data_IF_609772818027
#
_entry.id   IF_609772818027
#
_cell.length_a   1.000
_cell.length_b   1.000
_cell.length_c   1.000
_cell.angle_alpha   90.00
_cell.angle_beta   90.00
_cell.angle_gamma   90.00
#
_symmetry.space_group_name_H-M   'P 1'
#
loop_
_entity.id
_entity.type
_entity.pdbx_description
1 polymer ?
#
# COMPACT_ATOMS: atom_id res chain seq x y z
N UNK A 1 10.80 66.18 -1.82
CA UNK A 1 11.92 65.32 -1.08
C UNK A 1 11.25 63.93 0.14
N UNK A 2 12.06 63.34 0.10
CA UNK A 2 12.25 61.72 0.23
C UNK A 2 11.01 61.12 1.27
N UNK A 3 10.52 60.10 0.74
CA UNK A 3 10.03 59.02 1.01
C UNK A 3 10.78 58.03 2.07
N UNK A 4 9.86 57.32 3.00
CA UNK A 4 9.49 55.84 3.22
C UNK A 4 8.75 55.94 4.44
N UNK A 5 7.69 55.21 4.58
CA UNK A 5 6.92 54.92 5.16
C UNK A 5 7.30 53.38 5.44
N UNK A 6 8.06 53.16 6.63
CA UNK A 6 8.53 51.38 7.61
C UNK A 6 7.76 50.68 6.35
N UNK A 7 8.71 49.58 6.08
CA UNK A 7 8.49 48.44 6.09
C UNK A 7 8.60 47.38 7.08
N UNK A 8 7.27 46.81 7.45
CA UNK A 8 6.56 46.50 8.82
C UNK A 8 7.19 44.57 9.13
N UNK A 9 8.47 44.43 8.20
CA UNK A 9 9.47 43.30 8.29
C UNK A 9 9.73 42.88 9.56
N UNK A 10 9.56 42.57 10.78
CA UNK A 10 9.79 41.83 12.08
C UNK A 10 11.35 40.38 11.85
N UNK A 11 12.05 40.40 12.23
CA UNK A 11 12.99 39.63 12.14
C UNK A 11 12.18 38.42 12.45
N UNK A 12 12.75 37.39 11.78
CA UNK A 12 12.29 35.87 12.67
C UNK A 12 13.25 35.74 13.56
N UNK A 13 12.56 34.79 14.83
CA UNK A 13 12.35 34.79 16.30
C UNK A 13 13.88 33.88 15.80
N UNK A 14 14.73 34.03 16.88
CA UNK A 14 15.90 33.13 17.24
C UNK A 14 15.35 32.39 18.01
N UNK A 15 16.49 30.95 17.28
CA UNK A 15 16.09 29.91 17.51
C UNK A 15 17.42 29.22 18.92
N UNK A 16 17.90 29.09 19.51
CA UNK A 16 18.86 28.51 19.81
C UNK A 16 18.48 27.26 20.66
N UNK A 17 19.33 26.43 19.87
CA UNK A 17 19.30 24.48 19.75
C UNK A 17 20.44 23.69 19.62
N UNK A 18 20.89 22.95 20.25
CA UNK A 18 22.05 21.98 20.06
C UNK A 18 22.16 21.03 19.04
N UNK A 19 20.70 21.21 18.19
CA UNK A 19 20.41 19.96 17.29
C UNK A 19 21.15 21.11 16.01
N UNK A 20 21.88 22.58 15.59
CA UNK A 20 22.14 22.99 14.65
C UNK A 20 21.73 22.86 13.36
N UNK A 21 21.94 21.97 12.44
CA UNK A 21 21.46 22.53 11.25
C UNK A 21 19.80 21.40 11.19
N UNK A 22 20.17 20.66 12.24
CA UNK A 22 18.94 19.79 12.44
C UNK A 22 17.75 20.15 13.47
N UNK A 23 18.10 21.55 13.78
CA UNK A 23 17.21 21.92 14.64
C UNK A 23 15.93 22.41 13.76
N UNK A 24 14.55 22.05 14.63
CA UNK A 24 13.07 21.93 13.62
C UNK A 24 12.31 22.93 14.42
N UNK A 25 12.91 24.01 14.86
CA UNK A 25 12.51 25.71 15.36
C UNK A 25 12.26 26.58 14.19
N UNK A 26 11.33 27.53 14.24
CA UNK A 26 10.83 28.34 12.97
C UNK A 26 11.31 29.61 13.45
N UNK A 27 12.57 29.86 12.49
CA UNK A 27 13.54 31.38 12.71
C UNK A 27 14.85 31.21 12.85
N UNK A 28 15.30 32.15 12.66
CA UNK A 28 17.19 32.33 12.38
C UNK A 28 18.16 31.37 13.81
N UNK A 29 18.14 29.98 13.44
CA UNK A 29 18.95 29.42 14.47
C UNK A 29 20.40 29.23 14.96
N UNK A 30 20.73 29.40 15.93
CA UNK A 30 22.09 29.49 17.08
C UNK A 30 22.35 28.04 17.59
N UNK A 31 23.38 27.36 16.97
CA UNK A 31 23.63 26.45 17.92
C UNK A 31 23.77 26.56 19.02
N UNK A 32 23.18 26.13 19.94
CA UNK A 32 23.99 26.17 21.74
C UNK A 32 24.24 25.09 22.39
N UNK A 33 24.82 24.68 22.93
CA UNK A 33 25.23 23.08 23.27
C UNK A 33 24.43 22.72 24.35
N UNK A 34 24.13 23.53 25.30
CA UNK A 34 23.27 23.71 26.38
C UNK A 34 21.78 23.62 26.69
N UNK A 35 21.27 24.20 25.21
CA UNK A 35 20.04 24.69 25.27
C UNK A 35 19.14 23.35 23.92
N UNK A 36 17.97 22.84 24.24
CA UNK A 36 17.31 22.17 23.47
C UNK A 36 15.72 22.53 23.13
N UNK A 37 15.67 23.49 22.18
CA UNK A 37 14.69 24.87 21.30
C UNK A 37 12.57 23.52 21.78
N UNK A 38 11.86 23.93 21.67
CA UNK A 38 10.77 23.41 22.17
C UNK A 38 10.57 22.33 21.39
N UNK A 39 9.99 23.13 20.12
CA UNK A 39 10.60 21.91 18.91
C UNK A 39 11.62 20.79 18.69
N UNK A 40 12.57 21.05 19.32
CA UNK A 40 13.16 19.65 19.02
C UNK A 40 13.11 18.62 20.44
N UNK A 41 12.46 19.39 21.13
CA UNK A 41 12.33 18.43 22.53
C UNK A 41 11.01 17.75 22.61
N UNK A 42 9.88 17.90 21.49
CA UNK A 42 9.01 17.86 20.94
C UNK A 42 9.03 16.55 20.22
N UNK A 43 9.66 17.00 19.75
CA UNK A 43 9.36 16.05 18.13
C UNK A 43 11.30 15.53 17.76
N UNK A 44 12.00 15.51 17.97
CA UNK A 44 13.37 14.81 17.86
C UNK A 44 13.08 13.27 19.31
N UNK A 45 13.71 11.99 18.10
CA UNK A 45 13.98 11.29 18.95
C UNK A 45 15.12 11.76 20.69
N UNK A 46 14.63 11.11 21.82
CA UNK A 46 15.24 11.25 22.61
C UNK A 46 16.93 10.90 22.90
N UNK A 47 16.67 9.77 22.44
CA UNK A 47 18.12 9.59 22.01
C UNK A 47 19.04 10.07 21.28
N UNK A 48 18.76 10.44 20.06
CA UNK A 48 19.21 11.06 19.19
C UNK A 48 19.94 12.75 19.74
N UNK A 49 19.10 13.28 20.54
CA UNK A 49 18.70 14.40 21.08
C UNK A 49 20.36 14.12 22.66
N UNK A 50 20.14 13.31 23.17
CA UNK A 50 20.91 12.96 24.03
C UNK A 50 22.82 12.82 23.34
N UNK A 51 22.86 12.23 22.01
CA UNK A 51 23.96 11.46 21.49
C UNK A 51 24.49 13.56 21.24
N UNK A 52 23.51 13.73 20.64
CA UNK A 52 23.94 15.53 20.33
C UNK A 52 24.25 16.55 21.40
N UNK A 53 23.40 16.19 22.83
CA UNK A 53 24.05 16.88 23.55
C UNK A 53 25.44 16.73 24.28
N UNK A 54 25.85 15.24 23.93
CA UNK A 54 27.25 15.13 24.21
C UNK A 54 28.12 15.47 25.58
N UNK A 55 27.31 14.78 27.05
CA UNK A 55 27.16 14.41 28.34
C UNK A 55 27.39 16.23 28.52
N UNK A 56 26.64 17.26 27.83
CA UNK A 56 25.93 18.24 28.32
C UNK A 56 25.03 18.10 29.54
N UNK A 57 24.58 18.12 30.76
CA UNK A 57 24.60 18.34 31.81
C UNK A 57 23.08 18.63 31.77
N UNK A 58 22.76 19.71 31.45
CA UNK A 58 21.53 20.64 30.97
C UNK A 58 20.83 20.48 30.27
N UNK A 59 21.34 19.85 28.98
CA UNK A 59 20.57 19.66 27.82
C UNK A 59 19.61 18.04 28.47
N UNK A 60 20.61 16.98 28.99
CA UNK A 60 20.57 16.02 29.50
C UNK A 60 18.75 16.03 30.35
N UNK A 61 19.39 17.18 30.83
CA UNK A 61 18.05 17.08 32.12
C UNK A 61 16.95 17.46 31.74
N UNK A 62 16.83 18.76 30.80
CA UNK A 62 16.02 18.99 29.60
C UNK A 62 15.16 17.85 28.77
N UNK A 63 16.08 17.16 28.04
CA UNK A 63 15.37 15.86 27.25
C UNK A 63 14.81 14.75 28.48
N UNK A 64 15.03 14.33 29.66
CA UNK A 64 14.53 13.72 30.83
C UNK A 64 13.43 13.89 31.01
N UNK A 65 13.31 15.65 31.31
CA UNK A 65 11.94 15.48 31.64
C UNK A 65 10.89 15.97 31.12
N UNK A 66 10.89 16.16 29.77
CA UNK A 66 10.46 15.81 28.19
C UNK A 66 9.95 14.13 28.30
N UNK A 67 11.02 13.61 28.41
CA UNK A 67 10.71 11.94 28.44
C UNK A 67 9.64 11.75 29.69
N UNK A 68 9.69 11.88 30.77
CA UNK A 68 9.41 11.55 32.02
C UNK A 68 7.71 12.19 31.91
N UNK A 69 7.74 13.70 31.19
CA UNK A 69 6.23 13.92 30.66
C UNK A 69 5.76 13.35 29.94
N UNK A 70 6.34 12.71 28.70
CA UNK A 70 5.38 11.99 27.84
C UNK A 70 5.45 10.85 28.40
N UNK A 71 5.84 10.41 29.32
CA UNK A 71 5.82 8.80 30.51
C UNK A 71 4.21 9.07 30.80
N UNK A 72 4.23 9.61 32.09
CA UNK A 72 2.61 10.34 32.44
C UNK A 72 1.54 10.33 31.16
N UNK A 73 1.68 11.21 29.92
CA UNK A 73 0.61 11.48 29.17
C UNK A 73 0.33 9.89 28.60
N UNK A 74 1.63 8.93 28.46
CA UNK A 74 0.84 7.68 27.68
C UNK A 74 0.10 6.94 29.12
N UNK A 75 0.33 7.13 30.25
CA UNK A 75 -0.43 6.38 31.45
C UNK A 75 -1.33 6.42 31.47
N UNK A 76 -1.84 8.19 31.29
CA UNK A 76 -3.22 8.28 31.51
C UNK A 76 -4.08 8.33 30.11
N UNK A 77 -3.38 8.22 28.97
CA UNK A 77 -4.06 7.74 27.45
C UNK A 77 -4.24 6.20 27.61
N UNK A 78 -3.38 5.09 28.12
CA UNK A 78 -3.75 3.99 28.23
C UNK A 78 -4.97 3.12 29.57
N UNK A 79 -4.49 4.28 30.13
CA UNK A 79 -5.88 3.94 31.77
C UNK A 79 -7.52 4.21 31.14
N UNK A 80 -7.38 5.07 29.81
CA UNK A 80 -8.68 5.57 29.01
C UNK A 80 -8.81 4.27 27.76
N UNK A 81 -8.22 2.97 27.68
CA UNK A 81 -7.85 2.36 26.47
C UNK A 81 -7.96 2.56 25.47
N UNK A 82 -7.04 3.79 25.04
CA UNK A 82 -6.39 4.17 24.26
C UNK A 82 -4.58 3.92 24.28
N UNK A 83 -4.46 3.80 23.03
CA UNK A 83 -3.38 3.74 23.09
C UNK A 83 -2.40 5.18 22.13
N UNK A 84 -1.01 5.57 22.31
CA UNK A 84 -0.05 6.00 21.58
C UNK A 84 0.18 5.82 20.41
N UNK A 85 0.23 6.95 19.34
CA UNK A 85 1.13 6.43 18.05
C UNK A 85 2.22 5.74 18.35
N UNK A 86 3.00 4.38 17.56
CA UNK A 86 4.42 4.47 17.58
C UNK A 86 5.20 5.22 18.11
N UNK A 87 5.60 6.34 16.84
CA UNK A 87 5.98 7.41 16.90
C UNK A 87 6.14 8.36 18.65
N UNK A 88 5.09 8.53 19.17
CA UNK A 88 4.75 9.39 20.27
C UNK A 88 5.19 8.44 21.19
N UNK A 89 4.90 7.11 21.45
CA UNK A 89 4.67 6.24 22.56
C UNK A 89 6.24 6.44 23.55
N UNK A 90 6.87 6.41 24.24
CA UNK A 90 8.46 7.21 24.83
C UNK A 90 8.72 4.99 25.11
N UNK A 91 8.06 3.79 24.62
CA UNK A 91 8.58 2.60 24.83
C UNK A 91 9.31 1.92 23.79
N UNK A 92 9.20 2.71 22.71
CA UNK A 92 9.80 2.44 21.34
C UNK A 92 11.06 3.37 21.16
N UNK A 93 11.32 4.27 22.34
CA UNK A 93 12.48 5.24 21.82
C UNK A 93 14.07 4.09 21.68
N UNK A 94 14.12 2.97 22.29
CA UNK A 94 15.45 1.56 21.96
C UNK A 94 14.94 1.23 20.59
N UNK A 95 14.00 1.08 19.60
CA UNK A 95 13.64 0.61 18.38
C UNK A 95 14.44 1.18 17.02
N UNK A 96 15.51 0.28 16.86
CA UNK A 96 16.21 0.21 15.65
C UNK A 96 15.65 1.11 14.34
N UNK A 97 14.20 1.13 14.29
CA UNK A 97 13.72 2.07 13.13
C UNK A 97 13.63 3.17 13.46
N UNK A 98 13.54 3.95 14.97
CA UNK A 98 13.68 5.23 15.30
C UNK A 98 15.01 6.18 15.04
N UNK A 99 16.07 5.29 15.22
CA UNK A 99 17.22 5.88 15.09
C UNK A 99 17.66 6.34 13.54
N UNK A 100 17.02 6.06 12.46
CA UNK A 100 18.00 6.66 11.55
C UNK A 100 17.24 6.86 10.25
N UNK A 101 15.94 6.47 10.47
CA UNK A 101 14.66 6.99 9.33
C UNK A 101 13.67 7.81 10.08
N UNK A 102 13.03 8.46 10.75
CA UNK A 102 12.10 9.56 11.67
C UNK A 102 13.13 11.08 12.15
N UNK A 103 13.77 11.88 11.50
CA UNK A 103 13.55 12.85 11.76
C UNK A 103 12.28 13.43 11.25
N UNK A 104 11.48 13.82 11.97
CA UNK A 104 10.11 14.09 11.65
C UNK A 104 10.00 15.50 12.04
N UNK A 105 10.80 16.05 10.63
CA UNK A 105 10.71 17.40 10.16
C UNK A 105 9.04 17.27 9.36
N UNK A 106 8.43 18.41 9.71
CA UNK A 106 7.31 18.65 9.33
C UNK A 106 6.29 17.77 9.57
N UNK A 107 6.04 16.98 10.16
CA UNK A 107 4.71 16.28 10.91
C UNK A 107 4.07 16.71 11.86
N UNK A 108 2.90 17.49 11.35
CA UNK A 108 2.15 17.80 12.99
C UNK A 108 1.89 16.59 13.48
N UNK A 109 2.16 16.76 14.34
CA UNK A 109 2.17 15.65 15.83
C UNK A 109 0.54 15.76 16.51
N UNK A 110 -0.02 16.45 15.32
CA UNK A 110 -1.90 16.20 15.68
C UNK A 110 -2.53 14.71 15.71
N UNK A 111 -1.69 13.96 16.29
CA UNK A 111 -2.63 12.24 16.02
C UNK A 111 -3.42 12.60 17.26
N UNK A 112 -4.55 12.33 16.49
CA UNK A 112 -5.69 12.18 16.90
C UNK A 112 -5.49 10.93 18.10
N UNK A 113 -5.96 10.35 19.05
CA UNK A 113 -6.32 9.22 19.66
C UNK A 113 -6.82 8.12 18.86
N UNK A 114 -5.98 7.08 18.60
CA UNK A 114 -6.19 6.19 17.70
C UNK A 114 -7.22 5.46 18.18
N UNK A 115 -8.75 5.66 17.87
CA UNK A 115 -10.00 4.96 17.88
C UNK A 115 -9.48 3.81 16.77
N UNK A 116 -9.69 2.18 16.74
CA UNK A 116 -9.92 1.53 15.64
C UNK A 116 -10.32 2.28 14.42
N UNK A 117 -9.79 3.29 13.38
CA UNK A 117 -10.33 2.93 11.83
C UNK A 117 -9.23 3.53 11.17
N UNK A 118 -8.71 2.28 10.26
CA UNK A 118 -7.45 2.08 8.94
C UNK A 118 -8.13 3.48 7.97
N UNK A 119 -7.02 4.97 8.38
CA UNK A 119 -6.85 5.98 7.32
C UNK A 119 -5.64 6.16 6.82
N UNK A 120 -5.10 5.33 5.82
CA UNK A 120 -2.91 5.68 5.35
C UNK A 120 -3.33 7.15 4.82
N UNK A 121 -2.75 7.78 5.63
CA UNK A 121 -2.01 9.00 4.02
C UNK A 121 -0.81 8.79 3.49
N UNK A 122 -0.98 8.81 2.60
CA UNK A 122 -0.06 8.56 1.76
C UNK A 122 1.58 9.78 1.65
N UNK A 123 2.72 9.36 2.64
CA UNK A 123 3.82 9.90 2.59
C UNK A 123 4.13 9.55 1.15
N UNK A 124 4.83 10.45 0.47
CA UNK A 124 5.78 10.56 -0.69
C UNK A 124 7.01 9.70 -0.14
N UNK A 125 7.72 8.72 -0.90
CA UNK A 125 8.62 8.28 -0.64
C UNK A 125 10.27 9.15 -0.95
N UNK A 126 11.35 9.25 -0.24
CA UNK A 126 12.09 10.08 -0.40
C UNK A 126 12.59 9.68 -1.87
N UNK A 127 13.26 11.06 -2.99
CA UNK A 127 13.74 11.13 -3.66
C UNK A 127 14.54 9.84 -4.20
N UNK A 128 14.11 8.56 -4.61
CA UNK A 128 15.28 7.63 -5.32
C UNK A 128 16.82 8.06 -5.12
N UNK A 129 17.83 7.53 -4.19
CA UNK A 129 19.15 7.04 -4.64
C UNK A 129 19.62 7.39 -5.88
N UNK A 130 20.12 7.92 -6.70
CA UNK A 130 20.21 7.90 -7.76
C UNK A 130 21.01 6.89 -8.37
N UNK A 131 21.25 5.51 -7.62
CA UNK A 131 21.80 4.19 -7.89
C UNK A 131 20.80 2.98 -7.91
N UNK A 132 20.91 2.35 -9.16
CA UNK A 132 19.85 1.52 -9.45
C UNK A 132 21.38 0.07 -9.75
N UNK A 133 20.60 -0.98 -9.77
CA UNK A 133 21.22 -1.82 -10.06
C UNK A 133 21.60 -2.26 -11.22
N UNK A 134 20.45 -1.67 -12.04
CA UNK A 134 20.34 -1.48 -13.74
C UNK A 134 21.13 -0.54 -14.58
N UNK A 135 21.91 0.40 -13.94
CA UNK A 135 22.46 1.52 -14.18
C UNK A 135 22.14 2.20 -15.24
N UNK A 136 22.89 2.12 -16.38
CA UNK A 136 22.42 2.76 -17.96
C UNK A 136 21.11 1.87 -18.30
N UNK A 137 20.72 0.96 -17.75
CA UNK A 137 19.61 0.20 -18.54
C UNK A 137 18.63 0.52 -17.41
N UNK A 138 18.72 1.55 -16.56
CA UNK A 138 17.12 1.72 -15.50
C UNK A 138 16.58 2.98 -16.53
N UNK A 139 15.45 3.36 -17.38
CA UNK A 139 15.10 4.14 -17.59
C UNK A 139 14.19 5.14 -16.84
N UNK A 140 14.07 5.22 -15.26
CA UNK A 140 13.90 6.08 -14.75
C UNK A 140 13.80 7.51 -14.96
N UNK A 141 15.04 7.63 -15.50
CA UNK A 141 15.94 9.09 -16.43
C UNK A 141 16.46 8.63 -17.71
N UNK A 142 16.22 9.93 -18.62
CA UNK A 142 16.93 9.45 -19.70
C UNK A 142 18.16 9.01 -20.08
N UNK A 143 19.25 9.12 -19.28
CA UNK A 143 20.51 8.82 -19.43
C UNK A 143 20.68 7.79 -18.41
N UNK A 144 20.02 6.93 -17.88
CA UNK A 144 19.99 5.49 -17.09
C UNK A 144 20.14 6.80 -15.36
N UNK A 145 20.47 5.92 -14.74
CA UNK A 145 21.00 5.72 -12.84
C UNK A 145 22.43 5.56 -13.23
N UNK A 146 23.40 6.26 -12.47
CA UNK A 146 24.75 5.56 -11.84
C UNK A 146 24.21 3.99 -11.42
N UNK A 147 25.49 3.51 -11.97
CA UNK A 147 24.88 1.23 -11.16
C UNK A 147 25.77 1.70 -9.83
N UNK A 148 24.30 0.59 -8.93
CA UNK A 148 24.27 0.45 -7.78
C UNK A 148 24.31 -0.71 -7.58
N UNK A 149 24.05 -1.38 -5.79
CA UNK A 149 23.95 -2.58 -5.42
C UNK A 149 22.81 -2.81 -5.60
N UNK A 150 21.10 -2.17 -5.61
CA UNK A 150 20.45 -2.57 -5.32
C UNK A 150 19.81 -2.01 -6.95
N UNK A 151 18.26 -3.05 -6.86
CA UNK A 151 17.26 -2.10 -7.68
C UNK A 151 16.75 -1.30 -7.09
N UNK A 152 16.26 0.15 -7.83
CA UNK A 152 15.91 0.81 -7.44
C UNK A 152 14.47 0.96 -7.66
N UNK A 153 13.41 1.79 -6.94
CA UNK A 153 12.32 2.12 -6.39
C UNK A 153 11.61 1.86 -7.94
N UNK A 154 11.77 2.77 -8.74
CA UNK A 154 11.32 2.41 -10.31
C UNK A 154 11.41 1.43 -10.57
N UNK A 155 12.87 0.78 -10.82
CA UNK A 155 12.59 -1.08 -11.33
C UNK A 155 12.35 -2.13 -10.49
N UNK A 156 11.66 -1.46 -9.30
CA UNK A 156 10.87 -2.45 -8.42
C UNK A 156 9.75 -2.66 -8.87
N UNK A 157 8.87 -1.51 -9.45
CA UNK A 157 7.93 -1.29 -10.08
C UNK A 157 7.50 -1.95 -11.31
N UNK A 158 8.56 -3.09 -12.01
CA UNK A 158 8.90 -3.20 -13.38
C UNK A 158 8.15 -4.73 -13.27
N UNK A 159 8.27 -5.82 -14.28
CA UNK A 159 7.92 -7.36 -14.43
C UNK A 159 9.54 -7.70 -14.22
N UNK A 160 9.02 -9.24 -13.43
CA UNK A 160 10.79 -9.73 -13.35
C UNK A 160 11.51 -9.97 -14.90
N UNK A 161 10.17 -10.45 -15.61
CA UNK A 161 10.78 -10.85 -17.16
C UNK A 161 11.55 -9.26 -18.19
N UNK A 162 10.61 -8.16 -17.67
CA UNK A 162 11.26 -6.84 -18.32
C UNK A 162 12.61 -6.92 -17.27
N UNK A 163 13.08 -7.07 -15.95
CA UNK A 163 14.52 -6.85 -15.34
C UNK A 163 15.06 -8.08 -15.61
N UNK A 164 14.84 -9.09 -15.91
CA UNK A 164 15.69 -10.34 -16.67
C UNK A 164 16.08 -9.72 -18.35
N UNK A 165 15.33 -9.36 -19.31
CA UNK A 165 15.33 -8.51 -19.98
C UNK A 165 16.50 -7.39 -20.33
N UNK A 166 16.52 -6.62 -19.56
CA UNK A 166 17.18 -5.72 -18.79
C UNK A 166 18.42 -5.88 -18.81
N UNK A 167 18.56 -7.01 -17.67
CA UNK A 167 19.56 -7.14 -16.94
C UNK A 167 21.15 -8.45 -18.28
N UNK A 168 20.38 -8.75 -19.38
CA UNK A 168 20.93 -9.79 -20.34
C UNK A 168 21.31 -8.52 -21.23
N UNK A 169 21.23 -7.50 -21.19
CA UNK A 169 22.06 -6.31 -21.92
C UNK A 169 23.34 -6.04 -21.24
N UNK A 170 23.64 -6.08 -19.99
CA UNK A 170 24.60 -5.59 -19.43
C UNK A 170 26.17 -6.90 -18.95
N UNK A 171 26.95 -6.24 -18.78
CA UNK A 171 28.13 -7.16 -18.54
C UNK A 171 28.28 -8.38 -17.42
N UNK A 172 27.82 -7.92 -16.52
CA UNK A 172 27.49 -8.37 -15.13
C UNK A 172 25.76 -9.47 -14.74
N UNK A 173 25.84 -9.71 -16.14
CA UNK A 173 24.06 -10.22 -15.90
C UNK A 173 24.14 -11.37 -14.94
N UNK A 174 24.85 -12.28 -14.90
CA UNK A 174 24.70 -13.09 -13.36
C UNK A 174 24.58 -12.77 -12.17
N UNK A 175 25.70 -11.89 -11.76
CA UNK A 175 25.39 -11.39 -10.09
C UNK A 175 24.17 -10.43 -9.65
N UNK A 176 23.91 -9.80 -11.49
CA UNK A 176 22.91 -8.88 -11.41
C UNK A 176 20.91 -9.55 -11.43
N UNK A 177 21.42 -10.81 -12.23
CA UNK A 177 20.22 -12.23 -12.16
C UNK A 177 20.01 -12.67 -10.53
N UNK A 178 21.10 -12.74 -9.75
CA UNK A 178 21.14 -13.42 -8.51
C UNK A 178 20.45 -11.94 -7.29
N UNK A 179 20.37 -10.76 -7.84
CA UNK A 179 19.82 -9.64 -6.78
C UNK A 179 18.39 -10.25 -7.59
N UNK A 180 17.90 -9.93 -8.52
CA UNK A 180 16.68 -10.15 -9.02
C UNK A 180 16.09 -11.42 -8.48
N UNK A 181 16.73 -12.40 -8.30
CA UNK A 181 16.29 -13.80 -7.82
C UNK A 181 16.12 -13.42 -6.30
N UNK A 182 17.08 -12.86 -5.46
CA UNK A 182 16.95 -12.55 -4.39
C UNK A 182 15.94 -11.51 -3.91
N UNK A 183 15.05 -10.30 -4.64
CA UNK A 183 14.36 -9.92 -4.78
C UNK A 183 12.71 -10.53 -4.72
N UNK A 184 13.05 -11.44 -5.75
CA UNK A 184 12.07 -12.34 -6.09
C UNK A 184 11.63 -13.07 -4.75
N UNK A 185 12.25 -13.94 -4.13
CA UNK A 185 12.22 -14.65 -3.23
C UNK A 185 11.53 -14.24 -1.84
N UNK A 186 12.33 -12.54 -1.78
CA UNK A 186 11.93 -12.14 -0.47
C UNK A 186 10.50 -11.74 -1.06
N UNK A 187 9.75 -11.26 -2.30
CA UNK A 187 8.35 -11.01 -2.27
C UNK A 187 7.59 -12.06 -2.22
N UNK A 188 7.95 -13.43 -2.33
CA UNK A 188 7.65 -14.66 -2.31
C UNK A 188 6.92 -15.03 -1.00
N UNK A 189 8.49 -14.81 0.49
CA UNK A 189 8.47 -14.87 1.69
C UNK A 189 7.30 -13.53 2.18
N UNK A 190 7.22 -12.71 1.49
CA UNK A 190 6.43 -11.93 2.05
C UNK A 190 4.80 -11.95 2.07
N UNK A 191 4.16 -12.36 0.26
CA UNK A 191 3.11 -12.91 0.23
C UNK A 191 2.40 -13.90 1.07
N UNK A 192 3.58 -15.02 1.24
CA UNK A 192 2.67 -16.56 2.34
C UNK A 192 2.58 -15.62 3.62
N UNK A 193 3.73 -14.89 4.13
CA UNK A 193 3.52 -14.03 5.45
C UNK A 193 2.33 -13.66 5.57
N UNK A 194 1.78 -12.81 5.00
CA UNK A 194 0.73 -11.85 4.27
C UNK A 194 -0.56 -13.20 4.31
N UNK A 195 -0.23 -13.70 4.08
CA UNK A 195 -1.41 -14.55 3.32
C UNK A 195 -1.85 -15.48 5.15
N UNK A 196 -0.67 -16.08 5.80
CA UNK A 196 -0.66 -17.24 6.36
C UNK A 196 -0.80 -16.27 7.57
N UNK A 197 -0.74 -14.87 7.62
CA UNK A 197 -0.73 -13.99 9.13
C UNK A 197 -2.61 -12.86 8.77
N UNK A 198 -2.93 -12.95 7.93
CA UNK A 198 -4.43 -12.43 7.44
C UNK A 198 -4.40 -11.11 7.43
N UNK A 199 -3.26 -10.66 6.88
CA UNK A 199 -2.52 -9.26 6.77
C UNK A 199 -3.41 -8.76 5.44
N UNK A 200 -3.41 -7.34 4.90
CA UNK A 200 -3.71 -6.81 3.72
C UNK A 200 -2.57 -7.06 2.95
N UNK A 201 -3.23 -7.81 1.48
CA UNK A 201 -2.62 -8.24 0.35
C UNK A 201 -1.64 -7.22 -0.50
N UNK A 202 -0.82 -8.06 -0.79
CA UNK A 202 -0.17 -7.64 -2.01
C UNK A 202 -0.63 -6.46 -3.34
N UNK A 203 -0.54 -5.48 -3.91
CA UNK A 203 -1.24 -5.19 -5.05
C UNK A 203 -1.06 -6.26 -6.12
N UNK A 204 -1.72 -7.18 -6.90
CA UNK A 204 -1.80 -7.65 -8.19
C UNK A 204 -0.61 -6.99 -8.83
N UNK A 205 -0.16 -6.45 -9.05
CA UNK A 205 1.65 -5.78 -9.88
C UNK A 205 2.41 -6.40 -9.59
N UNK A 206 2.76 -6.44 -7.54
CA UNK A 206 3.88 -6.81 -7.19
C UNK A 206 3.30 -8.53 -6.04
N UNK A 207 2.42 -9.03 -6.27
CA UNK A 207 2.03 -10.46 -5.82
C UNK A 207 2.64 -11.10 -6.58
N UNK A 208 3.25 -12.47 -7.00
CA UNK A 208 3.85 -13.28 -7.23
C UNK A 208 3.31 -14.05 -8.00
N UNK A 209 1.93 -14.67 -7.19
CA UNK A 209 1.18 -15.49 -7.94
C UNK A 209 0.78 -14.94 -9.76
N UNK A 210 0.41 -13.58 -9.72
CA UNK A 210 0.11 -12.73 -10.93
C UNK A 210 1.03 -11.87 -12.09
N UNK A 211 2.30 -12.61 -11.44
CA UNK A 211 3.22 -12.04 -11.89
C UNK A 211 3.94 -12.81 -13.83
N UNK A 212 3.64 -13.93 -13.51
CA UNK A 212 3.19 -14.53 -14.86
C UNK A 212 2.24 -14.56 -15.99
N UNK A 213 0.99 -13.79 -15.52
CA UNK A 213 0.35 -13.41 -16.11
C UNK A 213 0.20 -12.42 -17.50
N UNK A 214 0.36 -12.83 -18.25
CA UNK A 214 0.59 -12.13 -19.60
C UNK A 214 0.37 -10.65 -19.50
N UNK A 215 -1.04 -10.25 -19.28
CA UNK A 215 -0.63 -8.70 -18.64
C UNK A 215 -0.25 -7.95 -18.17
N UNK A 216 0.69 -9.05 -16.87
CA UNK A 216 1.98 -8.06 -16.10
C UNK A 216 3.24 -7.99 -16.79
N UNK A 217 3.42 -8.69 -18.17
CA UNK A 217 4.72 -8.62 -18.51
C UNK A 217 5.00 -7.22 -18.87
N UNK A 218 4.10 -6.58 -19.54
CA UNK A 218 4.62 -5.11 -20.21
C UNK A 218 4.62 -3.60 -19.36
N UNK A 219 3.76 -3.91 -18.12
CA UNK A 219 3.34 -3.28 -17.49
C UNK A 219 4.31 -2.43 -16.61
N UNK A 220 4.68 -1.10 -16.51
CA UNK A 220 5.35 -0.26 -16.14
C UNK A 220 4.54 1.04 -14.86
N UNK A 221 3.91 1.19 -14.04
CA UNK A 221 2.85 2.34 -13.94
C UNK A 221 4.11 3.82 -14.02
N UNK A 222 5.63 3.97 -14.82
CA UNK A 222 6.26 4.97 -15.02
C UNK A 222 6.22 5.73 -13.87
N UNK A 223 6.80 5.29 -12.44
CA UNK A 223 6.63 6.04 -11.48
C UNK A 223 7.80 5.01 -10.14
N UNK A 224 8.42 5.78 -9.36
CA UNK A 224 9.31 5.77 -8.70
C UNK A 224 8.65 5.48 -6.94
N UNK A 225 6.90 5.58 -6.84
CA UNK A 225 6.64 5.12 -6.02
C UNK A 225 6.47 3.66 -5.60
N UNK A 226 6.96 2.67 -4.68
CA UNK A 226 6.23 1.71 -4.59
C UNK A 226 4.87 1.20 -4.30
N UNK A 227 4.50 -0.15 -5.17
CA UNK A 227 3.12 -0.55 -4.91
C UNK A 227 2.86 -0.72 -3.70
N UNK A 228 1.17 -0.32 -3.10
CA UNK A 228 0.74 -0.55 -1.63
C UNK A 228 0.61 -1.82 -1.48
N UNK A 229 -0.79 -2.16 -0.56
CA UNK A 229 -1.12 -3.20 -0.02
C UNK A 229 -2.87 -3.10 -0.34
N UNK A 230 -3.43 -3.78 -0.43
CA UNK A 230 -4.98 -4.29 -0.96
C UNK A 230 -5.76 -5.34 -0.19
N UNK A 231 -7.02 -4.89 0.10
CA UNK A 231 -8.00 -5.64 0.64
C UNK A 231 -8.19 -7.06 0.25
N UNK A 232 -8.12 -7.34 -0.82
CA UNK A 232 -8.54 -8.23 -1.69
C UNK A 232 -7.46 -8.96 -2.75
N UNK A 233 -6.95 -10.28 -2.53
CA UNK A 233 -6.00 -10.96 -3.58
C UNK A 233 -6.70 -10.78 -4.95
N UNK A 234 -5.56 -10.73 -5.82
CA UNK A 234 -6.13 -9.83 -7.39
C UNK A 234 -6.26 -8.65 -7.51
N UNK A 235 -6.21 -7.78 -6.73
CA UNK A 235 -6.77 -6.14 -6.75
C UNK A 235 -5.28 -5.55 -6.98
N UNK A 236 -5.36 -4.44 -8.06
CA UNK A 236 -4.52 -3.02 -7.96
C UNK A 236 -4.83 -2.28 -7.12
N UNK A 237 -3.73 -1.98 -6.22
CA UNK A 237 -3.96 -0.68 -5.59
C UNK A 237 -4.26 0.38 -5.99
N UNK A 238 -4.48 1.52 -5.53
CA UNK A 238 -5.26 2.62 -6.49
C UNK A 238 -4.43 3.46 -7.12
N UNK A 239 -3.15 3.68 -7.03
CA UNK A 239 -1.91 3.96 -7.88
C UNK A 239 -1.70 3.23 -8.81
N UNK A 240 -1.57 1.75 -8.69
CA UNK A 240 -1.31 1.03 -10.02
C UNK A 240 -2.65 0.76 -11.07
N UNK A 241 -4.22 1.24 -10.21
CA UNK A 241 -4.93 0.74 -10.95
C UNK A 241 -5.11 2.26 -11.87
N UNK A 242 -5.12 3.38 -11.09
CA UNK A 242 -4.89 4.89 -12.01
C UNK A 242 -3.76 4.80 -13.00
N UNK A 243 -2.53 4.38 -13.19
CA UNK A 243 -1.82 4.10 -14.10
C UNK A 243 -1.90 3.52 -15.23
N UNK A 244 -2.54 1.97 -14.46
CA UNK A 244 -3.14 1.79 -15.88
C UNK A 244 -4.21 1.93 -16.74
N UNK A 245 -5.10 2.39 -15.95
CA UNK A 245 -5.96 3.48 -17.27
C UNK A 245 -5.38 4.90 -17.54
N UNK A 246 -4.39 5.13 -16.93
CA UNK A 246 -4.10 6.63 -17.84
C UNK A 246 -2.87 6.35 -19.05
N UNK A 247 -2.55 4.95 -18.59
CA UNK A 247 -1.49 4.18 -19.72
C UNK A 247 -2.56 3.27 -21.07
N UNK A 248 -4.04 3.57 -20.83
CA UNK A 248 -5.06 3.23 -21.61
C UNK A 248 -4.85 1.38 -21.32
N UNK A 249 -4.10 0.41 -20.73
CA UNK A 249 -3.56 -0.42 -20.83
C UNK A 249 -5.14 -1.75 -20.91
N UNK A 250 -4.76 -2.47 -22.18
CA UNK A 250 -6.39 -2.44 -22.98
C UNK A 250 -6.80 -4.33 -22.21
N UNK A 251 -5.38 -5.11 -21.14
CA UNK A 251 -5.92 -5.94 -20.22
C UNK A 251 -6.72 -5.56 -18.96
N UNK A 252 -7.08 -4.59 -18.94
CA UNK A 252 -7.60 -3.86 -17.76
C UNK A 252 -9.14 -4.29 -17.78
N UNK A 253 -9.54 -4.54 -19.28
CA UNK A 253 -10.87 -5.08 -19.19
C UNK A 253 -10.94 -6.52 -18.69
N UNK A 254 -9.58 -7.25 -18.34
CA UNK A 254 -9.67 -8.59 -16.90
C UNK A 254 -10.22 -7.92 -15.69
N UNK A 255 -9.78 -6.99 -15.27
CA UNK A 255 -10.07 -6.14 -14.30
C UNK A 255 -12.06 -5.95 -13.85
N UNK A 256 -12.48 -6.42 -13.04
CA UNK A 256 -13.44 -5.74 -12.76
C UNK A 256 -13.59 -4.77 -11.03
N UNK A 257 -13.26 -2.96 -12.08
CA UNK A 257 -12.68 -2.30 -11.30
C UNK A 257 -11.44 -2.44 -10.89
N UNK A 258 -10.93 -2.74 -9.98
CA UNK A 258 -9.68 -2.47 -9.48
C UNK A 258 -9.41 -3.96 -9.43
N UNK A 259 -9.95 -4.89 -9.29
CA UNK A 259 -9.94 -6.38 -9.09
C UNK A 259 -10.02 -7.57 -10.52
N UNK A 260 -9.21 -8.11 -10.53
CA UNK A 260 -8.52 -9.37 -11.78
C UNK A 260 -9.76 -10.48 -11.47
N UNK A 261 -10.50 -10.40 -12.98
CA UNK A 261 -11.95 -11.10 -12.98
C UNK A 261 -12.83 -10.64 -12.70
N UNK A 262 -13.87 -11.08 -12.68
CA UNK A 262 -15.54 -10.72 -12.20
C UNK A 262 -15.90 -11.37 -11.04
N UNK A 263 -16.72 -11.26 -10.14
CA UNK A 263 -17.69 -12.10 -9.76
C UNK A 263 -18.53 -13.09 -10.26
N UNK A 264 -18.63 -13.83 -9.74
CA UNK A 264 -19.38 -15.49 -9.90
C UNK A 264 -20.91 -14.63 -10.13
N UNK A 265 -21.54 -14.94 -10.94
CA UNK A 265 -22.76 -14.20 -11.75
C UNK A 265 -23.90 -14.69 -10.79
N UNK A 266 -23.49 -15.47 -9.93
CA UNK A 266 -24.64 -16.25 -9.15
C UNK A 266 -24.40 -14.77 -7.74
N UNK A 267 -23.07 -15.14 -7.46
CA UNK A 267 -22.75 -14.32 -6.19
C UNK A 267 -22.67 -12.84 -6.69
N UNK A 268 -22.50 -12.04 -7.95
CA UNK A 268 -22.74 -11.20 -8.40
C UNK A 268 -23.93 -10.24 -7.67
N UNK A 269 -23.54 -8.79 -6.79
CA UNK A 269 -24.75 -8.57 -6.39
C UNK A 269 -25.50 -7.39 -7.33
N UNK A 270 -24.65 -7.01 -8.48
CA UNK A 270 -25.40 -6.35 -9.47
C UNK A 270 -26.62 -6.87 -10.38
N UNK A 271 -26.31 -8.19 -10.23
CA UNK A 271 -26.99 -9.14 -11.00
C UNK A 271 -28.47 -9.66 -9.44
N UNK A 272 -28.44 -9.06 -8.77
CA UNK A 272 -29.70 -9.21 -7.99
C UNK A 272 -31.02 -8.17 -8.11
N UNK A 273 -30.99 -8.02 -9.24
CA UNK A 273 -32.57 -6.52 -9.31
C UNK A 273 -33.82 -7.59 -9.87
N UNK A 274 -34.44 -7.07 -9.24
CA UNK A 274 -35.96 -7.98 -9.24
C UNK A 274 -36.87 -8.59 -10.41
N UNK A 275 -36.24 -7.54 -11.74
CA UNK A 275 -36.31 -8.14 -13.47
C UNK A 275 -35.35 -9.20 -13.26
N UNK A 276 -34.29 -9.68 -13.61
CA UNK A 276 -33.30 -10.32 -13.71
C UNK A 276 -32.77 -11.42 -12.47
N UNK A 277 -33.77 -11.51 -11.30
CA UNK A 277 -33.86 -12.30 -9.99
C UNK A 277 -34.22 -13.96 -10.48
N UNK A 278 -34.84 -14.19 -11.23
CA UNK A 278 -35.59 -15.32 -11.87
C UNK A 278 -34.85 -16.27 -12.06
N UNK A 279 -33.98 -16.09 -12.42
CA UNK A 279 -32.93 -17.55 -11.65
C UNK A 279 -31.64 -17.58 -11.32
N UNK A 280 -31.84 -16.70 -10.04
CA UNK A 280 -31.13 -16.96 -8.59
C UNK A 280 -32.67 -17.50 -8.13
N UNK A 281 -34.13 -17.40 -7.85
CA UNK A 281 -34.82 -18.25 -7.56
C UNK A 281 -35.05 -19.75 -7.60
N UNK A 282 -35.09 -19.80 -8.81
CA UNK A 282 -34.63 -21.11 -9.33
C UNK A 282 -35.97 -21.22 -10.11
N UNK A 283 -36.05 -22.89 -10.86
CA UNK A 283 -38.03 -23.34 -11.33
C UNK A 283 -38.32 -23.89 -10.08
N UNK A 284 -39.34 -23.00 -10.28
CA UNK A 284 -40.56 -22.69 -9.58
C UNK A 284 -41.24 -24.17 -10.07
N UNK A 285 -41.83 -25.10 -8.72
CA UNK A 285 -42.55 -25.90 -8.05
C UNK A 285 -43.77 -26.02 -9.22
N UNK A 286 -44.84 -27.24 -9.34
CA UNK A 286 -46.12 -27.43 -9.62
C UNK A 286 -47.01 -26.13 -8.63
N UNK A 287 -46.67 -25.76 -7.45
CA UNK A 287 -47.24 -25.02 -6.39
C UNK A 287 -46.35 -23.55 -6.64
N UNK A 288 -45.42 -23.23 -6.98
CA UNK A 288 -44.82 -21.82 -7.37
C UNK A 288 -43.71 -21.44 -6.38
N UNK A 289 -43.31 -22.73 -5.63
CA UNK A 289 -42.06 -22.65 -5.08
C UNK A 289 -40.68 -23.14 -5.39
N UNK A 290 -40.06 -22.16 -5.24
CA UNK A 290 -38.46 -22.66 -5.42
C UNK A 290 -38.41 -23.51 -4.71
N UNK A 291 -37.50 -24.27 -6.20
CA UNK A 291 -36.93 -25.66 -5.43
C UNK A 291 -35.81 -25.53 -4.07
N UNK A 292 -35.76 -26.08 -2.94
CA UNK A 292 -34.94 -25.49 -1.41
C UNK A 292 -33.74 -26.04 -1.69
N UNK A 293 -33.29 -26.24 -2.48
CA UNK A 293 -32.02 -26.84 -3.07
C UNK A 293 -30.96 -25.61 -3.69
N UNK A 294 -31.88 -24.57 -4.87
CA UNK A 294 -31.54 -24.31 -5.64
C UNK A 294 -30.92 -22.97 -5.03
N UNK A 295 -30.85 -22.36 -3.95
CA UNK A 295 -30.27 -21.06 -2.98
C UNK A 295 -29.37 -22.04 -2.43
N UNK A 296 -28.44 -21.93 -2.13
CA UNK A 296 -26.36 -22.38 -1.82
C UNK A 296 -26.97 -23.08 -0.83
N UNK A 297 -26.54 -24.23 -0.23
CA UNK A 297 -26.32 -24.75 0.98
C UNK A 297 -24.72 -24.01 1.27
N UNK A 298 -24.41 -23.58 2.46
CA UNK A 298 -23.26 -22.50 2.31
C UNK A 298 -22.27 -23.52 3.43
N UNK A 299 -22.73 -25.00 3.74
CA UNK A 299 -21.73 -25.95 4.57
C UNK A 299 -21.19 -26.81 3.13
N UNK A 300 -21.95 -27.08 2.29
CA UNK A 300 -21.55 -27.94 0.78
C UNK A 300 -20.65 -27.44 -0.41
N UNK A 301 -20.84 -26.00 -0.53
CA UNK A 301 -20.33 -25.59 -2.04
C UNK A 301 -19.42 -25.13 -1.71
N UNK A 302 -18.90 -24.63 -0.85
CA UNK A 302 -17.52 -23.62 -0.61
C UNK A 302 -18.31 -22.24 -0.82
N UNK A 303 -17.30 -20.49 -0.56
CA UNK A 303 -17.19 -19.88 -1.46
C UNK A 303 -17.35 -19.60 -2.96
N UNK A 304 -18.37 -18.81 -3.66
CA UNK A 304 -17.91 -18.32 -5.01
C UNK A 304 -16.59 -17.53 -5.06
N UNK A 305 -16.36 -18.08 -6.28
CA UNK A 305 -15.04 -18.00 -6.51
C UNK A 305 -14.93 -16.84 -8.00
N UNK A 306 -14.14 -15.86 -8.21
CA UNK A 306 -13.76 -14.62 -9.34
C UNK A 306 -13.77 -15.72 -10.59
N UNK A 307 -14.68 -15.28 -11.56
CA UNK A 307 -14.89 -15.47 -13.02
C UNK A 307 -13.76 -14.91 -13.90
N UNK A 308 -13.19 -15.24 -14.95
CA UNK A 308 -12.39 -14.82 -16.20
C UNK A 308 -13.61 -14.10 -16.94
N UNK A 309 -14.45 -14.29 -16.96
CA UNK A 309 -15.49 -13.41 -18.12
C UNK A 309 -16.51 -13.03 -17.38
N UNK A 310 -17.06 -11.41 -17.27
CA UNK A 310 -18.50 -10.82 -17.10
C UNK A 310 -19.51 -11.94 -17.25
N UNK A 311 -20.50 -12.02 -16.04
CA UNK A 311 -21.61 -12.91 -16.40
C UNK A 311 -21.45 -14.22 -16.08
N UNK A 312 -20.28 -14.72 -15.76
CA UNK A 312 -19.67 -16.03 -15.77
C UNK A 312 -20.01 -16.82 -13.97
N UNK A 313 -20.62 -18.13 -14.13
CA UNK A 313 -20.51 -18.91 -12.99
C UNK A 313 -19.47 -19.66 -13.16
N UNK A 314 -18.60 -19.20 -11.81
CA UNK A 314 -17.53 -19.91 -11.50
C UNK A 314 -17.55 -21.57 -11.46
N UNK A 315 -16.86 -22.11 -11.89
CA UNK A 315 -16.27 -23.62 -11.96
C UNK A 315 -17.24 -24.43 -10.63
N UNK A 316 -17.12 -24.04 -9.54
CA UNK A 316 -18.44 -24.86 -8.45
C UNK A 316 -20.08 -24.70 -8.76
N UNK A 317 -19.66 -23.37 -9.37
CA UNK A 317 -21.47 -22.42 -9.47
C UNK A 317 -22.00 -23.20 -10.83
N UNK A 318 -21.14 -23.55 -11.69
CA UNK A 318 -21.28 -24.43 -13.10
C UNK A 318 -21.64 -25.68 -12.66
N UNK A 319 -20.43 -26.36 -11.89
CA UNK A 319 -20.64 -27.58 -11.81
C UNK A 319 -22.01 -28.12 -10.79
N UNK A 320 -22.49 -27.01 -10.29
CA UNK A 320 -23.56 -27.27 -9.36
C UNK A 320 -25.54 -26.85 -10.49
N UNK A 321 -25.10 -26.20 -10.51
CA UNK A 321 -26.19 -25.29 -11.87
C UNK A 321 -26.04 -26.34 -13.09
N UNK A 322 -25.28 -26.98 -13.58
CA UNK A 322 -25.36 -27.44 -14.68
C UNK A 322 -26.18 -28.74 -14.73
N UNK A 323 -26.26 -29.23 -13.86
CA UNK A 323 -27.19 -30.27 -13.62
C UNK A 323 -28.85 -30.28 -12.75
N UNK A 324 -29.26 -28.90 -12.95
CA UNK A 324 -30.42 -29.00 -12.65
C UNK A 324 -31.36 -28.19 -14.51
N UNK A 325 -32.60 -28.73 -14.13
CA UNK A 325 -33.40 -28.44 -14.62
C UNK A 325 -33.47 -27.24 -15.30
N UNK A 326 -33.49 -26.50 -16.24
CA UNK A 326 -33.85 -25.09 -16.78
C UNK A 326 -32.13 -24.07 -17.11
N UNK A 327 -31.21 -25.49 -16.52
CA UNK A 327 -29.70 -24.22 -16.89
C UNK A 327 -29.81 -23.61 -17.87
N UNK A 328 -29.69 -24.14 -19.05
CA UNK A 328 -29.64 -24.17 -20.39
C UNK A 328 -30.78 -22.75 -21.06
N UNK A 329 -31.55 -22.52 -19.91
CA UNK A 329 -32.84 -21.67 -20.61
C UNK A 329 -31.92 -20.17 -20.40
N UNK A 330 -31.18 -20.05 -18.96
CA UNK A 330 -29.99 -18.81 -18.35
C UNK A 330 -29.11 -18.99 -18.76
N UNK A 331 -28.15 -19.97 -18.73
CA UNK A 331 -26.85 -19.83 -19.12
C UNK A 331 -26.23 -20.80 -20.38
N UNK A 332 -25.37 -20.35 -20.84
CA UNK A 332 -24.75 -21.41 -22.08
C UNK A 332 -24.24 -22.51 -21.22
N UNK A 333 -24.59 -24.05 -21.73
CA UNK A 333 -23.62 -25.43 -21.54
C UNK A 333 -22.39 -25.69 -21.47
N UNK A 334 -21.66 -24.66 -22.14
CA UNK A 334 -20.07 -25.09 -22.16
C UNK A 334 -19.68 -24.07 -21.12
N UNK A 335 -19.75 -22.91 -21.08
CA UNK A 335 -19.33 -22.05 -20.28
C UNK A 335 -19.69 -21.47 -18.88
N UNK A 336 -20.85 -21.77 -18.98
CA UNK A 336 -21.76 -21.28 -17.86
C UNK A 336 -21.99 -19.40 -17.97
N UNK A 337 -21.98 -18.94 -19.15
CA UNK A 337 -22.18 -17.84 -19.64
C UNK A 337 -23.64 -17.16 -19.30
N UNK A 338 -23.75 -16.53 -18.42
CA UNK A 338 -25.54 -15.62 -18.40
C UNK A 338 -25.70 -15.01 -19.67
N UNK A 339 -26.81 -15.87 -20.05
CA UNK A 339 -27.23 -15.34 -21.83
C UNK A 339 -27.85 -13.79 -21.55
N UNK A 340 -27.60 -13.00 -22.91
CA UNK A 340 -27.55 -11.63 -22.80
C UNK A 340 -28.71 -10.84 -22.28
N UNK A 341 -29.83 -11.92 -22.56
CA UNK A 341 -31.06 -11.30 -21.70
C UNK A 341 -31.24 -11.02 -20.25
N UNK A 342 -30.87 -11.86 -19.39
CA UNK A 342 -30.55 -11.77 -18.67
C UNK A 342 -29.50 -10.78 -17.69
N UNK A 343 -28.38 -10.96 -18.29
CA UNK A 343 -26.97 -10.39 -18.02
C UNK A 343 -27.49 -8.86 -18.03
N UNK A 344 -27.28 -8.14 -17.17
CA UNK A 344 -27.24 -6.20 -17.02
C UNK A 344 -25.93 -5.79 -18.28
N UNK A 345 -27.07 -4.64 -18.86
CA UNK A 345 -25.81 -3.99 -19.75
C UNK A 345 -24.79 -3.92 -19.42
#
# INVERSE_FOLDING_TARGET
MSSAADSLFKPPPIVECLSGPHCLGIGRKIQVSHRVCPDCLQRHDPQQLRVWANNNSIAILAINEETARKQVLKRNIEARGRYLCAFEDPDYQHCRWRLLDLSLRGTRLDCPSIHRRTILLVMRAPPPRTHCLLGAACDSCPEGQEQGPEICSWCKNMSFEELYKRSATLPDTESINLVIDTYKRQLELETAERIRKGWSFLCACKDPEYRSQSWRRNFNPKDSRLCGTVLHRGQLCVRCYRKAREQNCTWLEEFDGDRLGFPCAFDDTRLRRRIDASWKIGPLDRHGQPDPSWERDPRRDGRCERTRLRNQLCQKCFNRMCEIRGFGRFFDSEWGTLHRRYGAR
#
